data_IF_611587480350
#
_entry.id   IF_611587480350
#
_cell.length_a   1.000
_cell.length_b   1.000
_cell.length_c   1.000
_cell.angle_alpha   90.00
_cell.angle_beta   90.00
_cell.angle_gamma   90.00
#
_symmetry.space_group_name_H-M   'P 1'
#
loop_
_entity.id
_entity.type
_entity.pdbx_description
1 polymer ?
#
# COMPACT_ATOMS: atom_id res chain seq x y z
N UNK A 1 -14.78 -1.67 11.92
CA UNK A 1 -14.33 -2.80 10.23
C UNK A 1 -13.83 -1.17 9.53
N UNK A 2 -12.31 -1.30 9.91
CA UNK A 2 -11.33 -0.24 8.94
C UNK A 2 -10.74 -0.60 7.54
N UNK A 3 -11.11 -0.37 6.23
CA UNK A 3 -10.31 -0.88 5.37
C UNK A 3 -9.04 -0.02 4.83
N UNK A 4 -8.29 -0.38 4.23
CA UNK A 4 -7.04 0.42 3.12
C UNK A 4 -7.32 0.25 1.91
N UNK A 5 -7.88 1.00 1.10
CA UNK A 5 -7.48 0.74 -0.44
C UNK A 5 -6.11 1.34 -1.27
N UNK A 6 -5.29 0.33 -1.79
CA UNK A 6 -3.83 1.17 -2.25
C UNK A 6 -4.03 0.39 -3.30
N UNK A 7 -3.63 1.20 -4.51
CA UNK A 7 -2.86 0.88 -6.14
C UNK A 7 -1.57 1.49 -6.49
N UNK A 8 -0.83 0.81 -7.63
CA UNK A 8 -0.26 1.45 -8.45
C UNK A 8 1.18 1.85 -7.71
N UNK A 9 1.77 0.48 -7.06
CA UNK A 9 2.53 0.95 -6.51
C UNK A 9 3.91 0.49 -7.36
N UNK A 10 3.74 0.23 -8.55
CA UNK A 10 4.62 0.33 -9.74
C UNK A 10 6.58 -0.08 -9.49
N UNK A 11 6.11 -1.37 -8.22
CA UNK A 11 7.18 -1.83 -7.94
C UNK A 11 8.32 -1.25 -6.85
N UNK A 12 7.67 0.24 -6.04
CA UNK A 12 8.42 1.00 -5.88
C UNK A 12 7.92 0.87 -4.25
N UNK A 13 9.22 -0.08 -3.66
CA UNK A 13 9.57 -0.78 -2.48
C UNK A 13 9.44 0.63 -1.27
N UNK A 14 10.18 1.73 -1.21
CA UNK A 14 10.00 2.71 -0.36
C UNK A 14 8.85 3.22 -0.51
N UNK A 15 7.91 3.68 -1.12
CA UNK A 15 6.83 4.51 -0.82
C UNK A 15 5.58 3.21 -0.42
N UNK A 16 5.86 2.61 -0.83
CA UNK A 16 4.88 0.99 -0.25
C UNK A 16 5.19 0.88 1.56
N UNK A 17 6.72 0.96 1.77
CA UNK A 17 6.82 0.92 3.24
C UNK A 17 6.55 1.85 4.18
N UNK A 18 6.63 3.13 3.30
CA UNK A 18 6.05 4.52 3.98
C UNK A 18 4.53 4.66 4.43
N UNK A 19 3.69 4.34 2.89
CA UNK A 19 2.41 3.70 3.36
C UNK A 19 1.97 2.66 4.22
N UNK A 20 2.45 1.76 4.04
CA UNK A 20 1.95 0.30 5.51
C UNK A 20 2.49 0.52 6.67
N UNK A 21 3.16 1.77 6.87
CA UNK A 21 3.61 2.42 8.16
C UNK A 21 2.35 3.10 8.82
N UNK A 22 1.60 4.12 8.06
CA UNK A 22 0.65 4.61 8.24
C UNK A 22 -0.62 3.86 8.40
N UNK A 23 -0.40 2.93 7.69
CA UNK A 23 -1.67 1.87 7.32
C UNK A 23 -1.99 1.18 8.66
N UNK A 24 -0.61 0.83 9.83
CA UNK A 24 -0.48 0.28 10.54
C UNK A 24 -0.86 1.15 11.92
N UNK A 25 -0.30 2.41 11.99
CA UNK A 25 -0.74 3.87 12.54
C UNK A 25 -1.89 4.40 12.80
N UNK A 26 -2.70 4.11 12.01
CA UNK A 26 -4.41 3.94 12.26
C UNK A 26 -5.04 2.88 12.44
N UNK A 27 -4.90 1.98 12.54
CA UNK A 27 -5.23 0.75 12.81
C UNK A 27 -6.13 0.28 12.25
N UNK A 28 -6.01 0.03 10.83
CA UNK A 28 -6.77 -0.28 9.98
C UNK A 28 -6.97 -2.27 10.19
N UNK A 29 -8.07 -2.60 9.58
CA UNK A 29 -8.17 -4.04 9.70
C UNK A 29 -7.88 -4.91 8.94
N UNK A 30 -7.99 -3.68 7.65
CA UNK A 30 -7.60 -5.30 6.45
C UNK A 30 -7.07 -3.97 5.18
N UNK A 31 -6.55 -4.65 4.37
CA UNK A 31 -5.71 -4.11 3.13
C UNK A 31 -6.24 -4.55 1.55
N UNK A 32 -6.71 -3.47 0.91
CA UNK A 32 -7.30 -4.03 -0.11
C UNK A 32 -6.08 -3.70 -1.26
N UNK A 33 -5.31 -3.77 -2.41
CA UNK A 33 -4.62 -3.67 -3.19
C UNK A 33 -5.17 -3.69 -4.46
N UNK A 34 -5.28 -2.69 -5.45
CA UNK A 34 -6.47 -2.67 -6.88
C UNK A 34 -5.61 -3.05 -8.11
N UNK A 35 -4.22 -3.21 -7.72
CA UNK A 35 -3.44 -3.66 -9.09
C UNK A 35 -2.27 -2.69 -9.31
N UNK A 36 -1.41 -2.97 -10.55
CA UNK A 36 -0.33 -2.28 -10.60
C UNK A 36 1.20 -2.16 -9.39
N UNK A 37 0.82 -3.45 -9.31
CA UNK A 37 2.20 -3.59 -8.15
C UNK A 37 3.10 -3.74 -8.99
N UNK A 38 3.67 -3.92 -9.92
CA UNK A 38 5.11 -4.17 -10.20
C UNK A 38 5.52 -3.49 -11.40
N UNK A 39 6.46 -2.98 -12.40
CA UNK A 39 6.76 -2.38 -13.38
C UNK A 39 6.97 -0.97 -13.40
N UNK A 40 7.68 -0.38 -13.97
CA UNK A 40 7.98 1.15 -13.77
C UNK A 40 8.52 1.90 -12.28
N UNK A 41 9.44 1.12 -11.46
CA UNK A 41 10.12 1.02 -10.08
C UNK A 41 11.52 0.61 -10.52
N UNK A 42 12.46 1.93 -9.56
CA UNK A 42 13.49 1.59 -9.25
C UNK A 42 13.85 0.29 -8.76
#
# INVERSE_FOLDING_TARGET
MRTALISDIHGNLDALQVVLADVDRRGVDEIVCLGDIVGYGP
#
